data_IF_898002058703
#
_entry.id   IF_898002058703
#
_cell.length_a   1.000
_cell.length_b   1.000
_cell.length_c   1.000
_cell.angle_alpha   90.00
_cell.angle_beta   90.00
_cell.angle_gamma   90.00
#
_symmetry.space_group_name_H-M   'P 1'
#
loop_
_entity.id
_entity.type
_entity.pdbx_description
1 polymer ?
#
# COMPACT_ATOMS: atom_id res chain seq x y z
N UNK A 1 -3.50 -21.87 8.19
CA UNK A 1 -4.71 -20.62 8.44
C UNK A 1 -6.14 -21.25 8.99
N UNK A 2 -6.91 -21.95 8.66
CA UNK A 2 -8.07 -22.42 8.76
C UNK A 2 -8.19 -23.40 10.45
N UNK A 3 -6.85 -23.33 10.68
CA UNK A 3 -6.66 -24.68 12.19
C UNK A 3 -6.84 -23.23 13.37
N UNK A 4 -6.20 -22.14 13.04
CA UNK A 4 -5.88 -20.56 13.71
C UNK A 4 -7.00 -20.09 13.93
N UNK A 5 -8.10 -19.95 12.89
CA UNK A 5 -9.39 -19.51 12.55
C UNK A 5 -9.91 -20.02 13.94
N UNK A 6 -10.22 -21.54 13.52
CA UNK A 6 -11.24 -22.30 14.05
C UNK A 6 -11.11 -22.10 15.59
N UNK A 7 -9.59 -21.71 16.02
CA UNK A 7 -9.48 -21.92 17.63
C UNK A 7 -9.62 -20.54 17.78
N UNK A 8 -9.38 -19.68 17.62
CA UNK A 8 -9.48 -18.38 18.09
C UNK A 8 -11.39 -18.11 17.90
N UNK A 9 -11.80 -18.46 17.18
CA UNK A 9 -13.34 -18.16 16.73
C UNK A 9 -14.14 -19.21 17.82
N UNK A 10 -13.23 -20.37 18.38
CA UNK A 10 -14.35 -20.93 19.54
C UNK A 10 -13.83 -20.97 20.49
N UNK A 11 -12.99 -19.90 20.90
CA UNK A 11 -11.86 -20.13 22.36
C UNK A 11 -13.16 -20.45 23.36
N UNK A 12 -14.10 -19.65 23.32
CA UNK A 12 -15.00 -19.87 24.27
C UNK A 12 -15.45 -21.03 24.90
N UNK A 13 -15.55 -22.14 23.72
CA UNK A 13 -16.07 -23.44 23.98
C UNK A 13 -14.64 -24.16 23.87
N UNK A 14 -13.92 -24.60 23.25
CA UNK A 14 -12.73 -24.78 23.46
C UNK A 14 -11.52 -24.47 24.64
N UNK A 15 -11.70 -23.66 25.41
CA UNK A 15 -10.94 -23.07 25.95
C UNK A 15 -11.62 -22.00 27.35
N UNK A 16 -12.38 -22.10 28.01
CA UNK A 16 -13.17 -21.15 28.56
C UNK A 16 -12.46 -20.76 29.66
N UNK A 17 -10.88 -21.11 30.32
CA UNK A 17 -10.51 -21.26 31.52
C UNK A 17 -9.45 -20.51 30.65
N UNK A 18 -8.98 -19.98 29.77
CA UNK A 18 -7.99 -19.59 29.12
C UNK A 18 -9.11 -17.87 29.11
N UNK A 19 -10.21 -17.82 28.88
CA UNK A 19 -10.37 -16.32 29.55
C UNK A 19 -10.66 -16.26 29.89
N UNK A 20 -11.16 -17.05 31.54
CA UNK A 20 -11.73 -16.41 33.01
C UNK A 20 -10.37 -16.45 33.47
N UNK A 21 -9.36 -16.84 33.24
CA UNK A 21 -7.90 -15.77 33.63
C UNK A 21 -7.83 -14.70 33.43
N UNK A 22 -8.37 -14.16 32.14
CA UNK A 22 -8.20 -12.89 31.60
C UNK A 22 -9.30 -12.16 31.91
N UNK A 23 -10.03 -12.39 33.22
CA UNK A 23 -11.40 -11.94 32.98
C UNK A 23 -12.72 -11.98 32.52
N UNK A 24 -12.32 -12.23 30.81
CA UNK A 24 -13.43 -12.42 29.94
C UNK A 24 -14.02 -13.71 30.14
N UNK A 25 -15.46 -12.70 30.27
CA UNK A 25 -16.35 -14.35 30.42
C UNK A 25 -17.26 -14.97 29.04
N UNK A 26 -16.89 -16.52 29.40
CA UNK A 26 -16.76 -17.14 27.53
C UNK A 26 -17.98 -16.47 26.66
N UNK A 27 -19.20 -16.51 27.90
CA UNK A 27 -20.74 -15.88 27.17
C UNK A 27 -20.47 -14.64 26.43
N UNK A 28 -19.64 -14.31 26.79
CA UNK A 28 -19.41 -12.51 26.37
C UNK A 28 -18.48 -12.44 25.45
N UNK A 29 -17.74 -13.69 25.22
CA UNK A 29 -16.59 -13.59 24.20
C UNK A 29 -16.86 -13.61 22.75
N UNK A 30 -18.24 -14.38 22.11
CA UNK A 30 -18.72 -13.44 20.49
C UNK A 30 -20.09 -13.08 21.39
N UNK A 31 -20.92 -13.16 22.18
CA UNK A 31 -22.13 -12.22 22.03
C UNK A 31 -21.87 -11.02 22.62
N UNK A 32 -20.99 -10.49 23.24
CA UNK A 32 -20.06 -9.50 24.32
C UNK A 32 -19.57 -8.28 23.17
N UNK A 33 -19.41 -8.82 22.10
CA UNK A 33 -18.91 -8.07 21.00
C UNK A 33 -17.24 -7.92 21.50
N UNK A 34 -16.76 -8.87 22.40
CA UNK A 34 -15.62 -8.86 22.68
C UNK A 34 -14.31 -9.24 21.66
N UNK A 35 -14.86 -10.47 21.24
CA UNK A 35 -13.97 -10.99 20.38
C UNK A 35 -14.04 -10.07 18.94
N UNK A 36 -15.15 -9.69 18.06
CA UNK A 36 -15.34 -8.73 17.38
C UNK A 36 -14.10 -7.68 18.04
N UNK A 37 -14.37 -6.82 18.84
CA UNK A 37 -13.87 -5.93 19.38
C UNK A 37 -12.19 -6.10 19.11
N UNK A 38 -11.82 -7.05 19.40
CA UNK A 38 -10.32 -7.38 19.80
C UNK A 38 -9.64 -7.71 18.21
N UNK A 39 -10.39 -8.36 17.29
CA UNK A 39 -10.06 -8.43 15.73
C UNK A 39 -9.92 -7.21 15.49
N UNK A 40 -10.72 -6.28 15.31
CA UNK A 40 -10.83 -5.21 14.87
C UNK A 40 -9.49 -3.58 15.52
N UNK A 41 -9.40 -3.86 16.73
CA UNK A 41 -8.55 -3.55 17.12
C UNK A 41 -6.82 -4.08 17.16
N UNK A 42 -6.67 -5.21 16.56
CA UNK A 42 -5.70 -5.92 16.07
C UNK A 42 -5.31 -5.34 15.11
N UNK A 43 -6.75 -5.44 14.04
CA UNK A 43 -6.55 -4.86 12.64
C UNK A 43 -6.23 -3.37 12.53
N UNK A 44 -6.60 -2.84 13.40
CA UNK A 44 -6.24 -1.17 13.57
C UNK A 44 -4.65 -1.16 14.08
N UNK A 45 -4.71 -2.05 15.05
CA UNK A 45 -2.71 -1.33 15.38
C UNK A 45 -1.65 -2.15 13.57
N UNK A 46 -2.66 -3.30 13.46
CA UNK A 46 -1.66 -3.82 11.98
C UNK A 46 -1.95 -2.73 11.00
N UNK A 47 -2.75 -2.23 10.15
CA UNK A 47 -3.13 -1.04 9.88
C UNK A 47 -2.14 -0.09 10.01
N UNK A 48 -2.00 0.31 11.33
CA UNK A 48 -1.41 1.43 11.67
C UNK A 48 0.28 1.50 11.62
N UNK A 49 0.18 -0.13 12.15
CA UNK A 49 2.31 -0.40 11.63
C UNK A 49 2.29 -0.46 10.56
N UNK A 50 1.67 -1.56 9.53
CA UNK A 50 2.43 -0.97 7.84
C UNK A 50 2.08 0.20 7.41
N UNK A 51 1.27 1.02 7.76
CA UNK A 51 1.17 2.72 6.74
C UNK A 51 2.53 3.22 7.58
N UNK A 52 3.05 3.17 8.57
CA UNK A 52 4.42 3.96 9.50
C UNK A 52 5.73 3.01 8.31
N UNK A 53 5.68 1.88 8.21
CA UNK A 53 6.59 0.99 7.66
C UNK A 53 6.60 1.24 6.70
N UNK A 54 5.46 1.22 6.07
CA UNK A 54 5.39 2.23 4.30
C UNK A 54 5.83 3.09 3.51
N UNK A 55 5.45 4.28 4.66
CA UNK A 55 5.90 5.65 4.87
C UNK A 55 7.07 5.83 5.01
N UNK A 56 7.68 5.04 5.96
CA UNK A 56 9.16 4.94 6.13
C UNK A 56 9.98 4.30 5.26
N UNK A 57 9.69 3.68 4.12
CA UNK A 57 10.18 3.01 3.27
C UNK A 57 10.39 4.63 2.36
N UNK A 58 9.25 4.99 1.53
CA UNK A 58 9.18 5.72 0.81
C UNK A 58 9.87 6.80 0.56
N UNK A 59 10.21 7.38 2.24
CA UNK A 59 10.92 8.68 3.10
C UNK A 59 12.25 8.08 3.05
N UNK A 60 12.48 6.97 2.77
CA UNK A 60 14.02 6.41 2.54
C UNK A 60 14.65 6.13 1.24
N UNK A 61 13.58 6.03 0.01
CA UNK A 61 13.86 6.51 -1.35
C UNK A 61 13.79 7.97 -1.71
N UNK A 62 13.33 8.73 -1.25
CA UNK A 62 13.35 10.26 -1.41
C UNK A 62 14.32 10.47 -0.63
N UNK A 63 14.98 10.55 0.63
CA UNK A 63 16.17 11.06 1.28
C UNK A 63 17.50 10.45 0.35
N UNK A 64 17.54 9.22 -0.46
CA UNK A 64 18.18 8.46 -0.65
C UNK A 64 18.69 9.67 -2.55
N UNK A 65 17.25 9.75 -3.18
CA UNK A 65 16.60 10.98 -4.33
C UNK A 65 17.50 11.99 -3.82
N UNK A 66 17.49 12.98 -2.49
CA UNK A 66 17.43 14.23 -2.44
C UNK A 66 18.82 14.14 -2.17
N UNK A 67 19.94 13.51 -1.29
CA UNK A 67 21.53 13.23 -1.23
C UNK A 67 21.64 12.72 -2.40
N UNK A 68 21.26 12.48 -3.59
CA UNK A 68 21.97 12.24 -4.71
C UNK A 68 21.44 13.32 -5.75
N UNK A 69 20.67 14.27 -5.12
CA UNK A 69 20.08 15.62 -5.80
C UNK A 69 19.50 15.52 -7.41
N UNK A 70 18.33 14.40 -7.30
CA UNK A 70 18.10 14.60 -8.13
C UNK A 70 16.02 15.27 -8.44
N UNK A 71 16.28 15.39 -6.55
CA UNK A 71 15.11 16.35 -6.30
C UNK A 71 16.12 17.32 -5.74
N UNK A 72 15.01 18.51 -5.50
CA UNK A 72 15.48 19.44 -4.80
C UNK A 72 15.08 19.69 -3.58
N UNK A 73 13.61 19.32 -3.20
CA UNK A 73 13.49 18.67 -1.89
C UNK A 73 12.14 17.77 -1.67
N UNK A 74 11.58 17.40 -0.71
CA UNK A 74 10.65 16.45 0.27
C UNK A 74 10.23 16.61 1.23
N UNK A 75 8.82 16.45 0.87
CA UNK A 75 8.38 17.49 2.33
C UNK A 75 6.94 15.43 2.65
N UNK A 76 7.14 15.11 3.83
CA UNK A 76 5.64 14.08 4.34
C UNK A 76 4.90 15.43 4.88
N UNK A 77 3.29 14.95 4.41
CA UNK A 77 2.32 15.59 4.54
C UNK A 77 2.17 14.94 5.85
N UNK A 78 1.27 15.56 6.83
CA UNK A 78 0.51 15.07 8.42
C UNK A 78 -0.60 14.83 7.78
N UNK A 79 -1.26 13.67 7.87
CA UNK A 79 -2.57 12.44 7.67
C UNK A 79 -4.01 13.20 7.59
N UNK A 80 -3.74 14.83 6.97
CA UNK A 80 -4.84 15.77 6.99
C UNK A 80 -5.06 15.54 5.57
N UNK A 81 -3.71 15.09 4.50
CA UNK A 81 -3.85 15.71 2.87
C UNK A 81 -4.35 13.75 2.38
N UNK A 82 -4.52 14.48 1.04
CA UNK A 82 -4.96 12.71 0.02
C UNK A 82 -3.81 12.31 -0.42
N UNK A 83 -3.01 12.64 -0.15
CA UNK A 83 -1.33 12.36 -0.26
C UNK A 83 -0.64 12.60 0.56
N UNK A 84 0.48 11.22 0.89
CA UNK A 84 1.66 11.61 2.26
C UNK A 84 2.32 12.39 1.91
N UNK A 85 3.01 12.61 0.40
CA UNK A 85 4.24 13.33 -0.34
C UNK A 85 4.64 14.41 -0.80
N UNK A 86 4.51 15.70 -0.78
CA UNK A 86 5.15 16.37 -1.71
C UNK A 86 6.38 15.94 -2.10
N UNK A 87 6.77 16.27 -3.22
CA UNK A 87 8.32 15.87 -3.95
C UNK A 87 8.93 17.64 -5.14
N UNK A 88 9.68 18.16 -5.06
CA UNK A 88 10.02 18.97 -5.80
C UNK A 88 11.45 18.75 -6.11
N UNK A 89 11.22 19.36 -7.52
CA UNK A 89 11.94 18.84 -8.69
C UNK A 89 12.54 20.31 -8.99
N UNK A 90 13.45 20.61 -9.23
CA UNK A 90 14.47 21.98 -9.95
C UNK A 90 14.44 21.61 -11.33
N UNK A 91 13.13 22.71 -11.77
CA UNK A 91 12.91 22.79 -13.07
C UNK A 91 12.63 24.31 -13.50
N UNK A 92 11.99 24.94 -14.71
CA UNK A 92 12.09 25.88 -14.79
C UNK A 92 10.55 26.07 -15.61
N UNK A 93 9.36 26.71 -15.09
CA UNK A 93 8.98 26.89 -13.89
C UNK A 93 9.01 25.42 -12.84
N UNK A 94 9.14 25.81 -11.42
CA UNK A 94 9.30 24.79 -10.69
C UNK A 94 8.19 23.58 -10.82
N UNK A 95 8.62 22.21 -10.59
CA UNK A 95 7.86 21.47 -10.65
C UNK A 95 7.57 20.61 -9.23
N UNK A 96 6.98 20.27 -8.88
CA UNK A 96 5.93 19.59 -7.77
C UNK A 96 5.14 18.48 -8.08
N UNK A 97 5.20 17.29 -7.69
CA UNK A 97 4.51 15.89 -7.52
C UNK A 97 4.18 15.77 -6.43
N UNK A 98 3.03 15.35 -6.37
CA UNK A 98 2.39 14.01 -5.07
C UNK A 98 2.47 13.03 -4.77
N UNK A 99 2.92 12.38 -4.08
CA UNK A 99 2.86 10.53 -3.56
C UNK A 99 1.66 10.52 -2.62
N UNK A 100 1.24 9.52 -2.96
CA UNK A 100 0.01 8.81 -1.96
C UNK A 100 0.31 7.33 -1.83
N UNK A 101 0.81 7.10 -0.96
CA UNK A 101 1.28 5.46 -0.46
C UNK A 101 -0.38 4.62 0.26
N UNK A 102 -0.46 3.60 -0.26
CA UNK A 102 -1.38 2.43 0.34
C UNK A 102 -0.65 1.33 -0.02
N UNK A 103 -1.44 0.11 0.79
CA UNK A 103 -1.35 -1.08 0.99
C UNK A 103 -1.73 -1.76 -0.38
N UNK A 104 -1.37 -2.95 -0.40
CA UNK A 104 -2.47 -3.77 -1.36
C UNK A 104 -3.74 -4.26 -0.99
N UNK A 105 -4.06 -4.11 -0.13
CA UNK A 105 -5.84 -4.54 0.09
C UNK A 105 -6.65 -3.56 -0.12
N UNK A 106 -6.16 -2.62 -1.16
CA UNK A 106 -7.21 -2.71 -2.30
C UNK A 106 -8.48 -1.98 -2.49
N UNK A 107 -8.75 -1.54 -1.40
CA UNK A 107 -10.10 -0.46 -1.27
C UNK A 107 -9.70 1.04 -1.01
N UNK A 108 -8.26 1.27 -0.54
CA UNK A 108 -8.24 2.63 -0.26
C UNK A 108 -7.45 3.54 -1.02
N UNK A 109 -7.30 2.49 -2.75
CA UNK A 109 -6.97 3.09 -3.64
C UNK A 109 -8.19 4.30 -4.20
N UNK A 110 -8.99 4.04 -4.05
CA UNK A 110 -10.15 4.76 -4.29
C UNK A 110 -10.68 6.53 -3.44
N UNK A 111 -9.63 6.81 -2.59
CA UNK A 111 -9.79 7.75 -2.00
C UNK A 111 -8.50 8.47 -2.50
N UNK A 112 -7.67 8.26 -3.16
CA UNK A 112 -6.04 9.06 -3.77
C UNK A 112 -7.02 9.98 -4.86
N UNK A 113 -6.18 11.14 -4.49
CA UNK A 113 -6.36 12.05 -5.40
C UNK A 113 -5.19 13.49 -5.53
N UNK A 114 -5.44 13.15 -6.82
CA UNK A 114 -4.03 14.37 -7.01
C UNK A 114 -4.72 16.10 -7.07
N UNK A 115 -3.60 16.43 -5.56
CA UNK A 115 -3.82 17.72 -5.46
C UNK A 115 -3.78 19.30 -6.38
N UNK A 116 -4.41 20.38 -6.56
CA UNK A 116 -5.03 21.05 -7.83
C UNK A 116 -3.42 21.99 -8.21
N UNK A 117 -1.97 21.64 -6.95
CA UNK A 117 -0.56 22.25 -7.47
C UNK A 117 -0.16 21.20 -7.65
N UNK A 118 -0.12 19.94 -7.93
CA UNK A 118 0.44 18.72 -8.51
C UNK A 118 0.70 18.48 -9.61
N UNK A 119 1.77 18.79 -10.09
CA UNK A 119 2.19 18.68 -11.93
C UNK A 119 2.41 17.09 -11.91
N UNK A 120 2.03 16.56 -11.03
CA UNK A 120 2.21 14.61 -10.79
C UNK A 120 1.46 14.07 -10.06
N UNK A 121 1.22 13.22 -10.22
CA UNK A 121 0.60 11.92 -9.13
C UNK A 121 1.00 10.81 -9.02
N UNK A 122 1.73 10.30 -8.44
CA UNK A 122 1.73 8.88 -7.78
C UNK A 122 1.38 8.44 -6.65
N UNK A 123 0.93 7.15 -7.43
CA UNK A 123 0.74 5.84 -6.12
C UNK A 123 1.37 4.98 -5.71
N UNK A 124 1.63 4.82 -4.71
CA UNK A 124 3.02 3.96 -4.18
C UNK A 124 2.48 2.58 -3.28
N UNK A 125 1.89 2.02 -3.86
CA UNK A 125 1.55 0.69 -3.48
C UNK A 125 2.98 -0.88 -2.85
N UNK A 126 2.35 -0.65 -1.79
CA UNK A 126 3.05 -1.98 -0.97
C UNK A 126 2.06 -2.94 -1.43
N UNK A 127 2.66 -4.25 -1.93
CA UNK A 127 1.92 -5.71 -1.88
C UNK A 127 2.09 -6.42 -0.47
N UNK A 128 1.78 -6.28 0.68
CA UNK A 128 1.83 -7.10 1.70
C UNK A 128 1.19 -8.11 2.33
N UNK A 129 0.39 -8.69 0.79
CA UNK A 129 -0.66 -9.80 0.65
C UNK A 129 0.39 -10.86 1.21
N UNK A 130 -0.51 -11.61 1.90
CA UNK A 130 -0.05 -13.18 2.10
C UNK A 130 1.02 -13.97 1.40
N UNK A 131 2.47 -14.71 2.02
CA UNK A 131 2.94 -15.24 1.49
C UNK A 131 2.22 -16.36 0.19
N UNK A 132 1.19 -16.60 0.45
CA UNK A 132 0.69 -17.88 -0.28
C UNK A 132 0.43 -17.14 -1.67
N UNK A 133 0.43 -15.69 -2.54
CA UNK A 133 -0.62 -14.68 -3.25
C UNK A 133 0.87 -14.73 -4.06
N UNK A 134 0.84 -14.85 -5.12
CA UNK A 134 2.01 -14.22 -6.01
C UNK A 134 1.86 -12.64 -6.15
N UNK A 135 2.80 -11.89 -6.54
CA UNK A 135 2.89 -11.02 -6.48
C UNK A 135 1.90 -10.11 -7.45
N UNK A 136 2.01 -10.59 -8.43
CA UNK A 136 1.46 -10.65 -9.51
C UNK A 136 -0.60 -10.53 -9.62
N UNK A 137 -0.73 -11.28 -8.78
CA UNK A 137 -1.84 -11.15 -8.46
C UNK A 137 -2.40 -9.69 -7.27
N UNK A 138 -1.86 -9.31 -7.12
CA UNK A 138 -1.85 -8.00 -5.98
C UNK A 138 -1.76 -6.88 -6.99
N UNK A 139 -1.21 -6.69 -7.87
CA UNK A 139 -0.34 -5.78 -8.67
C UNK A 139 -1.50 -5.64 -9.88
N UNK A 140 -1.79 -6.30 -10.58
CA UNK A 140 -3.54 -6.81 -10.98
C UNK A 140 -4.62 -6.34 -10.57
N UNK A 141 -4.79 -6.51 -9.20
CA UNK A 141 -5.73 -6.20 -8.59
C UNK A 141 -6.33 -4.63 -8.37
N UNK A 142 -4.99 -3.96 -7.93
CA UNK A 142 -4.53 -2.60 -8.49
C UNK A 142 -4.69 -2.16 -9.08
N UNK A 143 -3.82 -2.96 -10.18
CA UNK A 143 -4.15 -2.06 -11.62
C UNK A 143 -5.87 -1.43 -11.77
N UNK A 144 -6.39 -2.73 -12.48
CA UNK A 144 -8.03 -2.80 -12.35
C UNK A 144 -8.63 -1.83 -11.59
N UNK A 145 -8.10 -1.48 -9.99
CA UNK A 145 -8.74 -0.53 -9.44
C UNK A 145 -8.77 1.14 -9.87
N UNK A 146 -7.54 0.85 -10.60
CA UNK A 146 -6.60 2.63 -10.31
C UNK A 146 -7.27 2.98 -11.82
N UNK A 147 -7.40 1.67 -12.91
CA UNK A 147 -7.83 1.83 -13.85
C UNK A 147 -9.17 2.16 -13.91
N UNK A 148 -9.97 1.73 -13.01
CA UNK A 148 -11.48 2.09 -13.07
C UNK A 148 -11.88 3.73 -12.70
N UNK A 149 -10.95 3.72 -11.60
CA UNK A 149 -11.01 5.02 -11.18
C UNK A 149 -10.83 5.86 -11.75
N UNK A 150 -9.58 6.25 -13.27
CA UNK A 150 -8.95 6.87 -14.03
C UNK A 150 -10.54 6.93 -14.72
N UNK A 151 -10.69 5.55 -15.72
CA UNK A 151 -11.70 5.60 -16.54
C UNK A 151 -13.14 6.35 -15.80
N UNK A 152 -13.92 5.74 -14.76
CA UNK A 152 -15.22 5.94 -14.61
C UNK A 152 -15.46 7.27 -13.60
N UNK A 153 -14.24 8.21 -12.73
CA UNK A 153 -14.36 9.06 -12.39
C UNK A 153 -13.17 10.17 -12.73
N UNK A 154 -12.57 10.08 -13.93
CA UNK A 154 -11.08 10.50 -14.63
C UNK A 154 -10.53 11.52 -13.75
N UNK A 155 -9.75 10.05 -12.31
CA UNK A 155 -9.03 10.59 -11.43
C UNK A 155 -7.54 10.91 -12.58
N UNK A 156 -6.39 11.42 -11.90
CA UNK A 156 -5.08 11.95 -13.00
C UNK A 156 -4.26 11.04 -11.84
N UNK A 157 -3.37 10.24 -12.57
CA UNK A 157 -2.77 9.23 -11.86
C UNK A 157 -1.88 9.29 -12.70
N UNK A 158 -0.39 9.83 -12.69
CA UNK A 158 0.57 9.74 -14.06
C UNK A 158 1.13 8.21 -13.78
N UNK A 159 1.57 8.18 -12.36
CA UNK A 159 3.06 6.58 -11.90
C UNK A 159 1.96 5.88 -10.83
N UNK A 160 2.07 4.53 -11.09
CA UNK A 160 2.07 3.71 -9.92
C UNK A 160 3.10 2.79 -9.75
N UNK A 161 3.43 2.96 -8.51
CA UNK A 161 4.76 1.94 -7.90
C UNK A 161 4.38 0.85 -7.41
N UNK A 162 5.08 -0.72 -7.41
CA UNK A 162 4.39 -1.69 -6.73
C UNK A 162 5.56 -2.18 -5.81
N UNK A 163 5.70 -2.36 -4.65
CA UNK A 163 7.13 -2.75 -4.37
C UNK A 163 6.04 -4.40 -3.44
N UNK A 164 6.91 -4.90 -3.41
CA UNK A 164 6.19 -6.29 -2.88
C UNK A 164 7.32 -6.17 -1.96
N UNK A 165 7.16 -6.66 -0.49
CA UNK A 165 8.50 -5.89 0.39
C UNK A 165 8.34 -7.48 0.59
N UNK A 166 8.20 -8.61 0.33
CA UNK A 166 8.89 -10.36 0.32
C UNK A 166 9.65 -10.56 -0.97
N UNK A 167 9.95 -9.37 -2.30
CA UNK A 167 10.92 -9.56 -3.26
C UNK A 167 11.93 -9.89 -2.42
N UNK A 168 12.86 -10.88 -2.56
CA UNK A 168 14.16 -10.73 -2.42
C UNK A 168 14.50 -11.53 -1.08
N UNK A 169 13.66 -11.90 -0.67
CA UNK A 169 13.96 -12.33 0.79
C UNK A 169 13.95 -13.69 0.27
N UNK A 170 14.35 -15.16 1.34
CA UNK A 170 14.06 -16.47 1.34
C UNK A 170 12.87 -17.28 0.76
N UNK A 171 11.80 -16.60 1.40
CA UNK A 171 10.74 -17.15 1.61
C UNK A 171 9.81 -16.89 -0.08
N UNK A 172 10.48 -15.66 -0.80
CA UNK A 172 10.52 -15.04 -2.46
C UNK A 172 11.23 -14.58 -2.85
N UNK A 173 12.13 -15.39 -4.07
CA UNK A 173 13.34 -14.69 -4.53
C UNK A 173 12.86 -14.15 -5.31
N UNK A 174 13.54 -13.24 -5.78
CA UNK A 174 13.41 -11.99 -6.46
C UNK A 174 14.06 -12.40 -8.01
N UNK A 175 12.93 -12.65 -9.03
CA UNK A 175 14.01 -12.78 -10.46
C UNK A 175 14.69 -11.37 -11.12
N UNK A 176 13.94 -10.72 -10.81
CA UNK A 176 14.75 -9.14 -11.14
C UNK A 176 16.30 -9.13 -10.89
N UNK A 177 16.67 -9.71 -9.94
CA UNK A 177 18.29 -9.49 -9.57
C UNK A 177 19.02 -11.39 -9.19
N UNK A 178 19.13 -11.71 -10.90
CA UNK A 178 19.95 -12.81 -10.61
C UNK A 178 21.20 -12.77 -9.83
N UNK A 179 21.37 -14.08 -9.20
CA UNK A 179 22.62 -14.76 -8.56
C UNK A 179 22.00 -13.44 -6.92
N UNK A 180 21.51 -12.67 -6.54
CA UNK A 180 20.75 -12.41 -5.42
C UNK A 180 19.53 -12.31 -4.96
N UNK A 181 18.90 -13.05 -5.69
CA UNK A 181 17.52 -13.43 -5.99
C UNK A 181 16.83 -13.86 -4.26
N UNK A 182 17.61 -13.79 -3.18
CA UNK A 182 17.07 -13.81 -1.51
C UNK A 182 18.16 -13.38 -0.62
N UNK A 183 19.10 -12.68 -1.50
CA UNK A 183 19.73 -11.78 -0.56
C UNK A 183 19.57 -9.83 -0.57
N UNK A 184 18.87 -9.73 -1.81
CA UNK A 184 18.78 -7.97 -2.11
C UNK A 184 17.86 -7.63 -1.86
N UNK A 185 16.82 -8.25 -0.66
CA UNK A 185 15.73 -7.88 0.62
C UNK A 185 15.13 -6.50 -0.24
N UNK A 186 15.47 -5.49 0.96
CA UNK A 186 14.72 -3.97 0.74
C UNK A 186 15.59 -3.46 -0.29
N UNK A 187 16.52 -3.45 -1.26
CA UNK A 187 17.26 -2.66 -1.67
C UNK A 187 16.49 -3.19 -3.40
N UNK A 188 15.57 -4.24 -3.55
CA UNK A 188 15.23 -4.50 -4.78
C UNK A 188 14.20 -2.63 -4.83
N UNK A 189 14.48 -2.62 -6.00
CA UNK A 189 13.53 -1.24 -6.71
C UNK A 189 12.12 -1.91 -6.66
N UNK A 190 10.98 -0.85 -6.34
CA UNK A 190 9.89 -0.70 -6.89
C UNK A 190 9.51 -1.58 -8.45
N UNK A 191 8.84 -1.93 -8.89
CA UNK A 191 8.34 -2.39 -10.27
C UNK A 191 7.46 -0.84 -10.39
N UNK A 192 7.55 -0.30 -11.67
CA UNK A 192 7.03 1.22 -12.31
C UNK A 192 5.97 0.75 -13.29
N UNK A 193 4.88 1.39 -12.77
CA UNK A 193 3.58 1.37 -14.12
C UNK A 193 4.06 3.08 -14.95
N UNK A 194 4.57 3.48 -15.53
CA UNK A 194 4.37 4.76 -16.17
C UNK A 194 3.25 4.81 -17.47
N UNK A 195 2.67 6.05 -17.25
CA UNK A 195 1.79 6.45 -18.35
C UNK A 195 0.40 5.20 -17.81
N UNK A 196 -0.32 5.51 -17.26
CA UNK A 196 -1.95 4.55 -17.37
C UNK A 196 -3.11 5.09 -18.68
N UNK A 197 -2.77 6.43 -18.59
CA UNK A 197 -3.76 7.38 -19.77
C UNK A 197 -2.79 7.75 -20.51
N UNK A 198 -1.82 7.72 -21.36
CA UNK A 198 -1.45 8.62 -22.73
C UNK A 198 -2.61 7.81 -23.46
N UNK A 199 -3.02 8.40 -24.36
CA UNK A 199 -3.69 7.96 -25.65
C UNK A 199 -4.91 7.41 -25.73
N UNK A 200 -6.04 7.78 -25.00
CA UNK A 200 -7.48 7.62 -25.03
C UNK A 200 -8.35 9.25 -25.34
N UNK A 201 -7.71 10.29 -25.81
CA UNK A 201 -8.00 11.08 -26.89
C UNK A 201 -7.94 10.68 -27.86
N UNK A 202 -8.89 10.19 -28.77
CA UNK A 202 -9.25 9.87 -30.17
C UNK A 202 -9.99 11.32 -30.28
N UNK A 203 -9.97 12.55 -31.64
CA UNK A 203 -10.74 13.44 -31.59
C UNK A 203 -11.92 11.93 -32.44
N UNK A 204 -12.98 11.73 -31.82
CA UNK A 204 -14.28 11.81 -33.13
C UNK A 204 -15.00 13.03 -33.55
N UNK A 205 -14.22 13.39 -34.62
CA UNK A 205 -14.56 14.00 -35.81
C UNK A 205 -15.74 13.49 -36.27
N UNK A 206 -16.61 13.68 -36.29
CA UNK A 206 -17.89 13.16 -37.01
C UNK A 206 -17.91 14.56 -38.04
N UNK A 207 -17.14 14.11 -39.34
CA UNK A 207 -17.88 14.30 -40.37
C UNK A 207 -19.21 13.32 -41.00
#
# INVERSE_FOLDING_TARGET
MQPTINLLTNLDVLHPDVLLQHQIQPADYKSGLVFRSAIESIRGTFIASSTASREGLVNGVLDSLLQQHWIADYNQSSNVGRYDFTVALERNPDYFAAIEVKGGEGNSINISERPLWAREFGIWCHLDGAIVNQPANGSHSIINRVTNELVRRQKLVDVVFFKDILCGTATRPCPKYPERESTISFETAPDVVHHILAHWTMPVTID
#
